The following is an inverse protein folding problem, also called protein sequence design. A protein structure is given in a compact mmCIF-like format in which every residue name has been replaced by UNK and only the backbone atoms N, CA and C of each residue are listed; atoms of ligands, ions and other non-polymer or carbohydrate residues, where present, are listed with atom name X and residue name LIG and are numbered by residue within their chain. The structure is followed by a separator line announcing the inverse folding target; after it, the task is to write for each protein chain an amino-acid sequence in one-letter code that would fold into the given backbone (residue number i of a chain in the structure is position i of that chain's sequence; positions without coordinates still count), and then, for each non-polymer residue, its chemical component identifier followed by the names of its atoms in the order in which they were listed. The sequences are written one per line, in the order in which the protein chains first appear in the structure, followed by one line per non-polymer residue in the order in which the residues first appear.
data_IF_155199212060
#
_entry.id   IF_155199212060
#
_cell.length_a   1.000
_cell.length_b   1.000
_cell.length_c   1.000
_cell.angle_alpha   90.00
_cell.angle_beta   90.00
_cell.angle_gamma   90.00
#
_symmetry.space_group_name_H-M   'P 1'
#
loop_
_entity.id
_entity.type
_entity.pdbx_description
1 polymer ?
#
# COMPACT_ATOMS: atom_id res chain seq x y z
N UNK A 1 3.63 -8.46 47.08
CA UNK A 1 2.95 -8.97 45.97
C UNK A 1 3.61 -9.65 44.73
N UNK A 2 3.37 -10.87 44.55
CA UNK A 2 3.70 -12.27 43.56
C UNK A 2 2.31 -11.82 42.68
N UNK A 3 2.19 -11.29 41.52
CA UNK A 3 1.23 -11.43 40.86
C UNK A 3 1.39 -12.70 39.50
N UNK A 4 2.60 -12.70 39.48
CA UNK A 4 3.26 -13.26 37.78
C UNK A 4 4.44 -14.35 38.59
N UNK A 5 4.09 -15.08 38.83
CA UNK A 5 4.58 -16.46 39.47
C UNK A 5 4.17 -17.68 39.64
N UNK A 6 4.62 -18.69 38.57
CA UNK A 6 3.70 -20.19 38.73
C UNK A 6 4.61 -20.84 40.16
N UNK A 7 3.49 -21.30 40.60
CA UNK A 7 4.07 -22.44 41.42
C UNK A 7 3.85 -23.90 41.14
N UNK A 8 4.92 -24.26 40.72
CA UNK A 8 5.18 -25.59 39.70
C UNK A 8 4.60 -26.90 40.93
N UNK A 9 4.63 -26.55 41.97
CA UNK A 9 4.62 -27.38 43.16
C UNK A 9 3.42 -26.93 44.18
N UNK A 10 2.23 -26.75 43.52
CA UNK A 10 1.04 -26.28 44.33
C UNK A 10 -0.18 -27.35 43.75
N UNK A 11 -1.35 -27.42 44.20
CA UNK A 11 -2.89 -28.14 44.34
C UNK A 11 -3.34 -27.36 42.37
N UNK A 12 -3.43 -28.90 41.90
CA UNK A 12 -3.87 -28.90 39.98
C UNK A 12 -4.60 -27.20 39.97
N UNK A 13 -5.84 -26.86 40.80
CA UNK A 13 -6.35 -25.63 40.89
C UNK A 13 -5.68 -24.50 40.68
N UNK A 14 -4.71 -24.55 41.59
CA UNK A 14 -4.27 -23.36 41.79
C UNK A 14 -2.96 -22.86 40.61
N UNK A 15 -2.07 -24.27 39.88
CA UNK A 15 -1.22 -24.10 39.20
C UNK A 15 -2.04 -24.01 37.94
N UNK A 16 -3.20 -23.80 37.48
CA UNK A 16 -3.89 -23.77 36.15
C UNK A 16 -4.24 -22.59 36.13
N UNK A 17 -4.97 -22.15 37.64
CA UNK A 17 -4.89 -20.53 37.79
C UNK A 17 -3.71 -19.36 37.72
N UNK A 18 -2.22 -19.82 38.23
CA UNK A 18 -1.20 -19.43 37.87
C UNK A 18 -0.47 -19.30 36.44
N UNK A 19 -0.65 -20.76 35.81
CA UNK A 19 -0.77 -20.82 34.65
C UNK A 19 -1.64 -19.41 33.67
N UNK A 20 -3.13 -20.04 33.75
CA UNK A 20 -4.04 -18.59 32.31
C UNK A 20 -3.63 -17.65 33.08
N UNK A 21 -3.54 -16.94 34.30
CA UNK A 21 -2.83 -15.59 34.37
C UNK A 21 -1.45 -14.76 33.54
N UNK A 22 -0.37 -15.75 34.02
CA UNK A 22 0.44 -15.55 32.77
C UNK A 22 0.06 -15.47 31.41
N UNK A 23 -0.17 -16.80 31.17
CA UNK A 23 -0.11 -17.14 29.73
C UNK A 23 -1.41 -16.12 29.27
N UNK A 24 -2.26 -15.86 29.86
CA UNK A 24 -3.39 -14.42 29.37
C UNK A 24 -3.01 -13.10 29.68
N UNK A 25 -1.93 -13.25 30.50
CA UNK A 25 -0.88 -11.47 30.11
C UNK A 25 0.11 -11.22 28.76
N UNK A 26 0.83 -12.32 28.57
CA UNK A 26 1.91 -13.15 27.37
C UNK A 26 0.28 -12.61 25.96
N UNK A 27 -0.47 -13.75 25.91
CA UNK A 27 -1.67 -13.53 25.14
C UNK A 27 -2.26 -12.46 24.77
N UNK A 28 -2.25 -11.29 25.94
CA UNK A 28 -3.17 -10.45 26.26
C UNK A 28 -2.21 -9.51 25.34
N UNK A 29 -0.97 -9.26 25.50
CA UNK A 29 -0.18 -8.45 24.58
C UNK A 29 0.37 -8.58 23.26
N UNK A 30 0.06 -9.63 22.67
CA UNK A 30 -0.12 -10.19 21.75
C UNK A 30 -1.27 -9.78 20.97
N UNK A 31 -2.36 -9.94 21.38
CA UNK A 31 -3.69 -9.91 21.01
C UNK A 31 -4.08 -8.68 20.98
N UNK A 32 -3.57 -7.25 21.79
CA UNK A 32 -3.62 -6.09 21.70
C UNK A 32 -2.91 -5.51 20.41
N UNK A 33 -1.32 -5.73 20.17
CA UNK A 33 -0.53 -5.84 19.13
C UNK A 33 -1.47 -6.32 17.50
N UNK A 34 -1.86 -7.28 17.55
CA UNK A 34 -2.47 -8.24 15.98
C UNK A 34 -3.99 -7.37 16.40
N UNK A 35 -5.16 -6.90 17.27
CA UNK A 35 -6.02 -6.24 17.28
C UNK A 35 -5.86 -4.64 16.92
N UNK A 36 -4.78 -4.01 17.31
CA UNK A 36 -4.19 -3.15 16.74
C UNK A 36 -3.80 -2.70 15.22
N UNK A 37 -3.30 -3.54 14.75
CA UNK A 37 -2.60 -4.22 13.42
C UNK A 37 -3.98 -4.60 12.04
N UNK A 38 -5.21 -5.51 12.97
CA UNK A 38 -5.97 -5.47 12.59
C UNK A 38 -7.13 -3.69 12.24
N UNK A 39 -7.18 -3.18 13.11
CA UNK A 39 -7.94 -2.09 13.03
C UNK A 39 -6.90 -0.84 12.29
N UNK A 40 -5.68 -1.02 12.18
CA UNK A 40 -5.09 0.11 11.13
C UNK A 40 -5.20 -0.73 10.07
N UNK A 41 -5.59 -1.82 9.71
CA UNK A 41 -5.75 -1.97 8.14
C UNK A 41 -7.17 -1.80 7.90
N UNK A 42 -8.51 -1.93 8.84
CA UNK A 42 -9.96 -1.76 8.10
C UNK A 42 -9.86 0.21 8.08
N UNK A 43 -9.15 0.43 8.93
CA UNK A 43 -9.50 2.17 8.70
C UNK A 43 -8.13 2.69 8.38
N UNK A 44 -7.93 2.81 7.42
CA UNK A 44 -7.24 3.48 6.27
C UNK A 44 -6.72 5.06 6.33
N UNK A 45 -7.84 5.20 6.09
CA UNK A 45 -8.00 6.67 6.34
C UNK A 45 -7.59 8.00 7.45
N UNK A 46 -7.90 6.54 8.71
CA UNK A 46 -6.96 7.17 10.23
C UNK A 46 -6.01 7.04 10.02
N UNK A 47 -5.48 5.87 9.80
CA UNK A 47 -4.23 5.12 9.73
C UNK A 47 -3.23 5.63 8.98
N UNK A 48 -3.16 5.83 8.38
CA UNK A 48 -2.53 6.62 6.85
C UNK A 48 -1.84 7.98 7.22
N UNK A 49 -2.73 8.97 7.74
CA UNK A 49 -2.24 10.18 8.50
C UNK A 49 -1.21 9.98 10.24
N UNK A 50 -2.00 8.83 10.55
CA UNK A 50 -1.36 8.78 11.41
C UNK A 50 0.00 8.28 11.58
N UNK A 51 0.42 7.30 10.49
CA UNK A 51 1.51 6.41 9.89
C UNK A 51 2.68 7.73 9.65
N UNK A 52 2.05 8.53 8.58
CA UNK A 52 2.87 9.90 8.27
C UNK A 52 3.62 10.59 9.45
N UNK A 53 2.26 11.03 10.46
CA UNK A 53 2.81 11.89 11.27
C UNK A 53 4.08 11.32 12.52
N UNK A 54 3.74 9.54 12.76
CA UNK A 54 4.88 9.24 13.71
C UNK A 54 5.81 8.74 12.76
N UNK A 55 6.13 8.90 11.56
CA UNK A 55 7.20 8.17 10.84
C UNK A 55 7.81 9.88 10.51
N UNK A 56 7.32 11.02 11.12
CA UNK A 56 7.77 12.31 10.55
C UNK A 56 7.85 12.52 8.58
N UNK A 57 7.55 12.00 7.99
CA UNK A 57 7.55 11.76 6.48
C UNK A 57 6.55 12.70 5.77
N UNK A 58 6.38 13.60 4.28
CA UNK A 58 5.95 13.96 3.67
C UNK A 58 4.82 12.96 3.50
N UNK A 59 3.21 13.27 3.44
CA UNK A 59 1.96 12.75 3.24
C UNK A 59 2.51 12.34 1.21
N UNK A 60 2.48 11.72 0.64
CA UNK A 60 2.98 12.30 -0.91
C UNK A 60 2.03 12.72 -1.51
N UNK A 61 1.16 13.93 -2.10
CA UNK A 61 0.07 14.32 -2.84
C UNK A 61 -0.05 13.17 -3.85
N UNK A 62 -1.47 12.99 -3.89
CA UNK A 62 -2.22 12.10 -4.86
C UNK A 62 -2.53 13.17 -6.17
N UNK A 63 -2.68 12.80 -7.37
CA UNK A 63 -3.14 13.70 -8.41
C UNK A 63 -4.19 13.05 -8.26
N UNK A 64 -4.88 14.71 -8.56
CA UNK A 64 -6.41 14.64 -8.57
C UNK A 64 -6.88 14.68 -9.84
N UNK A 65 -8.18 14.40 -10.45
CA UNK A 65 -8.70 14.57 -12.22
C UNK A 65 -9.72 16.24 -11.52
N UNK A 66 -9.67 16.79 -12.60
CA UNK A 66 -10.08 18.34 -12.69
C UNK A 66 -11.36 17.97 -13.11
N UNK A 67 -12.39 17.61 -12.36
CA UNK A 67 -13.80 17.39 -12.91
C UNK A 67 -14.15 18.74 -14.12
N UNK A 68 -14.08 18.49 -15.19
CA UNK A 68 -14.96 19.16 -16.45
C UNK A 68 -16.45 19.14 -16.16
N UNK A 69 -17.44 20.03 -15.72
CA UNK A 69 -18.80 19.96 -16.04
C UNK A 69 -19.06 19.95 -17.45
N UNK A 70 -20.21 19.34 -17.25
CA UNK A 70 -21.18 18.60 -18.93
C UNK A 70 -19.65 18.01 -19.19
N UNK A 71 -18.96 17.20 -19.10
CA UNK A 71 -18.46 15.87 -19.77
C UNK A 71 -18.25 15.02 -19.58
N UNK A 72 -18.99 13.39 -20.03
CA UNK A 72 -18.80 12.72 -19.91
C UNK A 72 -17.40 12.35 -19.03
N UNK A 73 -17.16 10.72 -18.49
CA UNK A 73 -15.91 10.12 -18.31
C UNK A 73 -15.55 9.72 -20.02
N UNK A 74 -13.99 9.84 -20.04
CA UNK A 74 -13.66 9.43 -21.29
C UNK A 74 -13.43 8.28 -21.61
N UNK A 75 -13.53 7.80 -22.46
CA UNK A 75 -13.94 6.39 -23.26
C UNK A 75 -12.64 5.56 -22.36
N UNK A 76 -13.16 4.64 -22.20
CA UNK A 76 -12.12 3.44 -21.20
C UNK A 76 -11.21 3.24 -22.44
N UNK A 77 -11.69 2.55 -23.03
CA UNK A 77 -10.39 2.59 -24.70
C UNK A 77 -9.81 3.36 -25.21
N UNK A 78 -10.21 4.70 -25.08
CA UNK A 78 -9.14 5.46 -25.21
C UNK A 78 -8.03 6.13 -24.01
N UNK A 79 -8.62 6.06 -23.31
CA UNK A 79 -7.52 5.55 -21.28
C UNK A 79 -6.38 4.92 -22.08
N UNK A 80 -6.95 3.71 -22.39
CA UNK A 80 -6.19 2.63 -22.52
C UNK A 80 -4.93 2.55 -23.47
N UNK A 81 -5.76 3.24 -24.52
CA UNK A 81 -4.52 3.72 -25.58
C UNK A 81 -3.47 4.37 -25.51
N UNK A 82 -4.12 5.39 -24.98
CA UNK A 82 -3.25 6.64 -24.35
C UNK A 82 -2.62 5.82 -22.81
N UNK A 83 -2.71 5.01 -22.13
CA UNK A 83 -1.73 4.24 -21.21
C UNK A 83 -1.08 3.57 -21.64
N UNK A 84 -1.49 2.81 -23.37
CA UNK A 84 -0.44 2.24 -24.16
C UNK A 84 0.92 2.88 -24.11
N UNK A 85 0.49 3.86 -25.13
CA UNK A 85 1.36 4.92 -25.49
C UNK A 85 2.05 5.56 -24.12
N UNK A 86 1.65 5.36 -23.39
CA UNK A 86 2.71 5.79 -22.27
C UNK A 86 3.60 5.10 -21.81
N UNK A 87 3.79 3.73 -21.63
CA UNK A 87 4.42 2.90 -21.18
C UNK A 87 4.37 1.83 -22.27
N UNK A 88 5.33 2.02 -23.66
CA UNK A 88 5.05 0.85 -24.90
C UNK A 88 5.89 -0.35 -24.00
N UNK A 89 5.53 -1.29 -24.38
CA UNK A 89 5.68 -3.01 -24.32
C UNK A 89 5.38 -3.62 -22.88
N UNK A 90 4.13 -2.93 -22.32
CA UNK A 90 3.97 -3.15 -20.95
C UNK A 90 2.35 -3.61 -21.08
N UNK A 91 1.95 -5.00 -20.28
CA UNK A 91 0.90 -5.53 -20.46
C UNK A 91 0.21 -4.93 -19.66
N UNK A 92 -1.36 -4.42 -19.47
CA UNK A 92 -2.43 -4.24 -18.50
C UNK A 92 -2.56 -5.25 -17.70
N UNK A 93 -1.98 -4.92 -16.16
CA UNK A 93 -2.18 -5.82 -15.24
C UNK A 93 -3.85 -5.77 -14.54
N UNK A 94 -3.79 -4.09 -14.11
CA UNK A 94 -4.80 -3.72 -13.41
C UNK A 94 -5.27 -2.41 -13.62
N UNK A 95 -6.79 -2.22 -13.44
CA UNK A 95 -7.26 -0.79 -13.90
C UNK A 95 -7.85 -0.61 -12.49
N UNK A 96 -7.62 0.77 -11.86
CA UNK A 96 -8.41 1.10 -11.01
C UNK A 96 -9.17 2.08 -11.62
N UNK A 97 -10.77 1.84 -11.23
CA UNK A 97 -12.09 3.03 -11.84
C UNK A 97 -11.51 4.13 -10.26
N UNK A 98 -11.28 5.30 -10.83
CA UNK A 98 -11.54 6.12 -9.47
C UNK A 98 -13.38 6.21 -9.06
N UNK A 99 -13.72 6.05 -7.77
CA UNK A 99 -14.74 6.15 -7.41
C UNK A 99 -15.39 7.03 -7.31
N UNK A 100 -14.41 8.34 -6.64
CA UNK A 100 -15.12 10.13 -6.76
C UNK A 100 -14.71 10.79 -8.04
N UNK A 101 -14.92 11.51 -8.05
CA UNK A 101 -15.49 12.53 -9.58
C UNK A 101 -14.20 13.37 -9.31
N UNK A 102 -13.13 13.46 -8.57
CA UNK A 102 -11.30 14.02 -8.09
C UNK A 102 -10.61 13.28 -8.14
N UNK A 103 -10.77 11.74 -8.31
CA UNK A 103 -9.76 10.91 -8.33
C UNK A 103 -9.18 10.74 -9.41
N UNK A 104 -7.68 10.29 -9.73
CA UNK A 104 -7.51 10.50 -10.66
C UNK A 104 -7.60 8.45 -11.80
N UNK A 105 -8.10 8.24 -12.75
CA UNK A 105 -8.15 7.06 -13.70
C UNK A 105 -6.23 6.30 -13.34
N UNK A 106 -6.10 5.11 -12.76
CA UNK A 106 -5.05 4.76 -12.51
C UNK A 106 -4.96 3.16 -13.30
N UNK A 107 -4.03 3.15 -14.14
CA UNK A 107 -3.79 1.89 -14.94
C UNK A 107 -2.57 1.47 -14.64
N UNK A 108 -2.09 0.40 -13.95
CA UNK A 108 -1.24 -0.45 -13.67
C UNK A 108 -1.09 -1.32 -14.72
N UNK A 109 0.50 -0.98 -14.70
CA UNK A 109 1.04 -1.49 -16.34
C UNK A 109 2.18 -2.66 -15.36
N UNK A 110 2.41 -3.78 -16.35
CA UNK A 110 3.36 -4.86 -16.12
C UNK A 110 4.33 -4.93 -17.15
N UNK A 111 5.44 -5.22 -17.09
CA UNK A 111 6.46 -5.41 -18.31
C UNK A 111 6.98 -6.88 -18.13
N UNK A 112 7.04 -7.53 -19.17
CA UNK A 112 7.48 -8.88 -18.71
C UNK A 112 8.42 -9.50 -18.12
N UNK A 113 9.68 -8.44 -17.63
CA UNK A 113 10.59 -8.51 -16.92
C UNK A 113 10.30 -7.82 -15.25
N UNK A 114 9.35 -7.47 -14.91
CA UNK A 114 8.83 -6.88 -13.86
C UNK A 114 8.08 -8.10 -13.03
N UNK A 115 9.12 -7.86 -11.48
CA UNK A 115 8.55 -9.25 -10.85
C UNK A 115 7.08 -8.60 -10.10
N UNK A 116 6.79 -7.24 -9.64
CA UNK A 116 5.49 -6.95 -9.49
C UNK A 116 4.37 -6.25 -10.12
N UNK A 117 2.99 -6.47 -9.82
CA UNK A 117 2.10 -6.25 -11.04
C UNK A 117 1.90 -4.83 -10.87
N UNK A 118 2.37 -4.30 -10.05
CA UNK A 118 1.63 -2.74 -9.14
C UNK A 118 3.19 -1.72 -9.72
N UNK A 119 4.33 -2.25 -9.80
CA UNK A 119 5.29 -1.23 -10.06
C UNK A 119 5.37 0.10 -10.76
N UNK A 120 4.78 -0.26 -12.25
CA UNK A 120 4.00 0.48 -12.80
C UNK A 120 2.78 0.99 -12.74
N UNK A 121 2.04 2.59 -12.58
CA UNK A 121 1.24 2.51 -12.55
C UNK A 121 1.36 4.46 -13.59
N UNK A 122 0.15 4.43 -14.32
CA UNK A 122 -0.31 5.47 -15.16
C UNK A 122 -1.33 6.16 -14.60
N UNK A 123 -1.17 7.44 -13.71
CA UNK A 123 -2.48 7.94 -13.37
C UNK A 123 -2.94 9.29 -14.59
N UNK A 124 -4.12 9.18 -14.99
CA UNK A 124 -4.66 10.06 -16.17
C UNK A 124 -5.82 10.51 -15.46
N UNK A 125 -6.04 12.01 -16.30
CA UNK A 125 -7.26 12.42 -15.74
C UNK A 125 -8.26 11.80 -16.24
N UNK A 126 -9.68 11.63 -15.37
CA UNK A 126 -10.83 10.84 -16.08
C UNK A 126 -11.74 11.84 -17.02
N UNK A 127 -11.88 12.87 -17.55
CA UNK A 127 -12.35 13.32 -18.10
C UNK A 127 -11.40 14.03 -19.46
N UNK A 128 -10.06 14.60 -19.62
CA UNK A 128 -9.72 15.09 -20.66
C UNK A 128 -8.25 13.63 -21.34
N UNK A 129 -8.70 12.29 -20.28
CA UNK A 129 -7.02 12.09 -20.22
C UNK A 129 -5.93 12.16 -21.25
N UNK A 130 -5.94 13.11 -20.18
CA UNK A 130 -4.49 13.29 -20.21
C UNK A 130 -3.56 12.92 -18.96
N UNK A 131 -2.38 12.42 -19.21
CA UNK A 131 -1.51 11.29 -18.38
C UNK A 131 -0.78 12.82 -17.41
N UNK A 132 -1.49 12.78 -15.88
CA UNK A 132 -1.08 13.51 -14.21
C UNK A 132 0.31 12.80 -14.25
N UNK A 133 0.48 11.74 -14.17
CA UNK A 133 1.44 11.15 -13.57
C UNK A 133 2.14 9.34 -13.97
N UNK A 134 3.19 9.39 -14.12
CA UNK A 134 3.85 7.85 -14.27
C UNK A 134 4.51 7.83 -12.96
N UNK A 135 4.11 6.43 -12.63
CA UNK A 135 5.18 5.68 -11.60
C UNK A 135 5.63 4.78 -12.59
N UNK A 136 6.97 4.42 -11.92
CA UNK A 136 7.50 3.51 -12.59
C UNK A 136 8.25 2.42 -11.64
N UNK A 137 8.45 1.38 -11.72
CA UNK A 137 8.86 0.36 -10.69
C UNK A 137 10.73 0.76 -10.02
N UNK A 138 11.34 1.64 -11.33
CA UNK A 138 12.50 2.30 -11.30
C UNK A 138 12.84 3.18 -10.37
N UNK A 139 11.56 4.00 -10.43
CA UNK A 139 11.64 5.22 -9.64
C UNK A 139 10.83 5.22 -8.22
N UNK A 140 10.88 3.70 -7.81
CA UNK A 140 10.56 3.52 -6.58
C UNK A 140 11.68 2.22 -6.01
N UNK A 141 12.45 2.84 -4.98
CA UNK A 141 13.54 2.01 -4.35
C UNK A 141 14.34 1.31 -5.42
N UNK A 142 15.08 1.61 -6.27
CA UNK A 142 16.20 0.75 -7.55
C UNK A 142 16.97 0.45 -6.70
N UNK A 143 17.72 -0.51 -5.96
CA UNK A 143 19.00 -0.49 -5.52
C UNK A 143 20.30 -0.47 -7.22
N UNK A 144 19.69 -0.36 -8.28
CA UNK A 144 20.23 -0.04 -9.30
C UNK A 144 20.47 1.44 -9.73
N UNK A 145 20.09 2.43 -9.03
CA UNK A 145 19.63 3.92 -9.09
C UNK A 145 20.84 4.77 -8.21
N UNK A 146 21.02 3.49 -6.98
CA UNK A 146 22.12 4.41 -5.80
C UNK A 146 23.46 3.99 -6.34
N UNK A 147 23.27 2.68 -6.61
CA UNK A 147 25.01 2.22 -7.16
C UNK A 147 25.37 2.17 -8.73
N UNK A 148 25.38 3.10 -9.25
CA UNK A 148 25.60 3.29 -10.48
C UNK A 148 27.07 2.53 -10.79
N UNK A 149 26.82 0.70 -10.82
CA UNK A 149 27.91 -0.10 -11.01
C UNK A 149 27.96 -0.03 -12.40
N UNK A 150 29.19 0.96 -12.90
CA UNK A 150 29.88 0.88 -14.47
C UNK A 150 30.53 -0.68 -14.28
N UNK A 151 29.87 -1.64 -14.71
CA UNK A 151 30.19 -2.73 -15.89
C UNK A 151 30.13 -2.81 -17.02
N UNK A 152 31.36 -1.86 -17.38
CA UNK A 152 32.18 -2.41 -18.45
C UNK A 152 31.14 -2.76 -20.19
N UNK A 153 31.44 -2.00 -20.74
CA UNK A 153 31.69 -1.84 -22.42
C UNK A 153 32.71 -3.73 -22.36
N UNK A 154 32.25 -4.51 -23.22
CA UNK A 154 33.33 -5.05 -24.54
C UNK A 154 31.83 -5.83 -25.14
#
# INVERSE_FOLDING_TARGET
MSGLHIKWKSHPQRFNFDLHKVFGVIAATFLVFTGFTGFAWNFWEVSEPAIYAVTFSPKPKEPESKPVEGKSTFALSAILAKSDAALPGTVAAWISLPNAPTEAFTVYRKQPQDTDDFGNAVYLDQYSGEVLKVKTAQTGFSWRSRYGLFLFTT
#
